data_IF_871791298263
#
_entry.id   IF_871791298263
#
_cell.length_a   1.000
_cell.length_b   1.000
_cell.length_c   1.000
_cell.angle_alpha   90.00
_cell.angle_beta   90.00
_cell.angle_gamma   90.00
#
_symmetry.space_group_name_H-M   'P 1'
#
loop_
_entity.id
_entity.type
_entity.pdbx_description
1 polymer ?
#
# COMPACT_ATOMS: atom_id res chain seq x y z
N UNK A 1 19.21 -0.54 11.44
CA UNK A 1 17.62 -1.57 11.47
C UNK A 1 16.59 -1.09 10.25
N UNK A 2 16.89 -0.74 9.27
CA UNK A 2 15.84 -0.81 8.05
C UNK A 2 15.66 -1.60 6.85
N UNK A 3 16.66 -2.38 7.30
CA UNK A 3 16.71 -3.54 6.45
C UNK A 3 15.67 -4.71 6.22
N UNK A 4 15.06 -5.29 7.13
CA UNK A 4 13.79 -5.84 7.27
C UNK A 4 12.49 -5.02 6.27
N UNK A 5 12.75 -3.95 6.29
CA UNK A 5 11.57 -3.61 5.39
C UNK A 5 11.56 -3.49 3.75
N UNK A 6 13.10 -3.82 3.49
CA UNK A 6 13.43 -4.05 2.40
C UNK A 6 12.76 -5.54 1.87
N UNK A 7 12.70 -6.45 2.52
CA UNK A 7 12.78 -7.97 2.13
C UNK A 7 11.32 -7.84 1.79
N UNK A 8 10.17 -6.96 2.33
CA UNK A 8 9.02 -7.34 2.16
C UNK A 8 8.01 -6.58 0.51
N UNK A 9 9.28 -6.30 -0.19
CA UNK A 9 8.88 -5.64 -1.18
C UNK A 9 7.84 -6.26 -2.22
N UNK A 10 7.92 -6.82 -2.55
CA UNK A 10 7.29 -7.85 -3.82
C UNK A 10 5.76 -7.96 -3.88
N UNK A 11 5.65 -8.85 -2.41
CA UNK A 11 4.19 -8.62 -2.04
C UNK A 11 3.68 -7.88 -1.79
N UNK A 12 3.81 -6.34 -1.17
CA UNK A 12 3.57 -4.89 -1.12
C UNK A 12 2.88 -4.44 -2.39
N UNK A 13 3.39 -4.52 -3.46
CA UNK A 13 3.19 -4.01 -4.88
C UNK A 13 2.31 -5.20 -5.37
N UNK A 14 1.84 -5.85 -5.16
CA UNK A 14 0.90 -7.04 -5.80
C UNK A 14 -0.46 -6.62 -5.30
N UNK A 15 -1.44 -5.71 -5.78
CA UNK A 15 -2.75 -5.41 -5.14
C UNK A 15 -4.08 -6.01 -6.51
N UNK A 16 -3.17 -7.34 -7.01
CA UNK A 16 -3.98 -8.28 -8.07
C UNK A 16 -4.40 -9.16 -6.94
N UNK A 17 -4.39 -9.41 -5.70
CA UNK A 17 -5.29 -9.92 -4.19
C UNK A 17 -5.67 -9.02 -3.72
N UNK A 18 -5.99 -7.45 -3.77
CA UNK A 18 -7.26 -7.14 -2.81
C UNK A 18 -8.45 -7.00 -3.10
N UNK A 19 -9.27 -7.53 -2.45
CA UNK A 19 -10.67 -7.34 -2.66
C UNK A 19 -11.42 -5.85 -3.41
N UNK A 20 -12.36 -6.79 -3.93
CA UNK A 20 -12.87 -5.14 -5.11
C UNK A 20 -13.30 -3.83 -4.32
N UNK A 21 -14.14 -4.68 -2.43
CA UNK A 21 -14.49 -3.74 -1.63
C UNK A 21 -13.41 -2.64 -1.47
N UNK A 22 -12.45 -2.81 -1.18
CA UNK A 22 -11.03 -2.13 -0.91
C UNK A 22 -10.67 -1.27 -2.05
N UNK A 23 -11.02 -1.42 -3.15
CA UNK A 23 -10.81 -0.62 -4.73
C UNK A 23 -12.22 0.46 -4.57
N UNK A 24 -13.15 -0.11 -4.38
CA UNK A 24 -14.43 1.22 -3.90
C UNK A 24 -14.44 1.56 -2.72
N UNK A 25 -13.69 1.54 -1.59
CA UNK A 25 -13.65 2.15 -0.77
C UNK A 25 -12.46 3.31 -0.68
N UNK A 26 -11.27 3.28 -1.68
CA UNK A 26 -10.25 4.14 -1.95
C UNK A 26 -10.51 4.61 -3.09
N UNK A 27 -11.30 4.24 -4.03
CA UNK A 27 -11.41 4.62 -5.24
C UNK A 27 -11.20 4.12 -6.05
N UNK A 28 -11.21 4.09 -7.92
CA UNK A 28 -10.41 3.23 -9.11
C UNK A 28 -9.22 3.84 -8.94
N UNK A 29 -8.59 5.35 -8.68
CA UNK A 29 -7.37 5.78 -8.44
C UNK A 29 -6.38 4.08 -7.71
N UNK A 30 -7.12 3.64 -6.50
CA UNK A 30 -5.93 3.25 -6.16
C UNK A 30 -5.77 1.72 -6.96
N UNK A 31 -6.11 1.39 -8.11
CA UNK A 31 -5.83 0.88 -9.21
C UNK A 31 -4.05 1.37 -9.76
N UNK A 32 -4.38 2.66 -10.10
CA UNK A 32 -3.41 3.40 -10.81
C UNK A 32 -1.61 3.52 -9.62
N UNK A 33 -0.81 2.71 -10.25
CA UNK A 33 0.15 3.01 -9.59
C UNK A 33 0.81 4.60 -9.62
N UNK A 34 1.37 4.87 -9.04
CA UNK A 34 1.57 6.57 -8.19
C UNK A 34 0.50 6.91 -8.08
N UNK A 35 -0.86 6.90 -7.53
CA UNK A 35 -1.82 7.77 -7.43
C UNK A 35 -1.86 7.75 -5.75
N UNK A 36 -2.02 8.80 -5.46
CA UNK A 36 -2.32 8.80 -3.85
C UNK A 36 -2.84 7.49 -3.45
N UNK A 37 -4.18 8.09 -3.58
CA UNK A 37 -4.83 6.48 -3.59
C UNK A 37 -4.40 4.95 -3.26
N UNK A 38 -3.18 4.65 -4.58
CA UNK A 38 -2.47 3.39 -4.31
C UNK A 38 -1.95 3.65 -3.47
N UNK A 39 -0.99 4.97 -3.11
CA UNK A 39 0.09 5.04 -1.84
C UNK A 39 -0.47 4.85 -0.61
N UNK A 40 -1.79 5.27 -0.26
CA UNK A 40 -2.46 4.44 0.63
C UNK A 40 -3.06 3.97 1.67
N UNK A 41 -3.23 2.85 0.12
CA UNK A 41 -3.20 1.35 0.57
C UNK A 41 -2.53 0.34 0.63
N UNK A 42 -1.01 0.81 0.13
CA UNK A 42 0.35 0.43 0.48
C UNK A 42 0.81 0.46 1.83
N UNK A 43 0.16 1.79 2.40
CA UNK A 43 0.32 2.28 4.11
C UNK A 43 -0.63 1.39 4.50
N UNK A 44 -1.86 1.32 4.30
CA UNK A 44 -2.71 0.08 5.14
C UNK A 44 -2.24 -1.29 5.13
N UNK A 45 -1.47 -1.89 4.25
CA UNK A 45 -0.73 -3.22 4.02
C UNK A 45 0.80 -2.94 5.06
N UNK A 46 1.03 -1.84 4.80
CA UNK A 46 2.16 -1.87 5.60
C UNK A 46 2.00 -2.27 7.50
N UNK A 47 0.95 -1.54 7.72
CA UNK A 47 0.38 -1.13 8.82
C UNK A 47 -0.41 -2.82 9.69
N UNK A 48 -1.02 -3.54 8.61
CA UNK A 48 -1.63 -4.93 8.64
C UNK A 48 -0.12 -5.79 9.13
N UNK A 49 0.99 -5.54 8.80
CA UNK A 49 2.34 -6.04 8.40
C UNK A 49 2.83 -5.65 9.74
N UNK A 50 2.22 -4.44 10.77
CA UNK A 50 2.90 -4.46 12.25
C UNK A 50 3.92 -3.41 12.04
N UNK A 51 3.97 -2.49 10.67
CA UNK A 51 4.55 -1.00 10.64
C UNK A 51 3.83 -0.27 11.48
N UNK A 52 4.11 0.22 12.86
CA UNK A 52 3.54 1.72 13.58
C UNK A 52 3.30 2.98 13.30
N UNK A 53 4.25 3.26 12.04
CA UNK A 53 3.80 4.42 11.72
C UNK A 53 4.34 4.24 9.94
N UNK A 54 3.52 5.15 9.12
CA UNK A 54 3.96 5.09 7.74
C UNK A 54 3.57 6.63 7.48
N UNK A 55 5.05 7.23 6.55
CA UNK A 55 4.48 8.56 5.96
C UNK A 55 3.95 8.35 4.12
N UNK A 56 3.36 8.68 3.91
CA UNK A 56 3.16 9.19 2.26
C UNK A 56 3.78 10.44 1.78
N UNK A 57 4.54 10.35 1.05
CA UNK A 57 5.05 12.03 0.39
C UNK A 57 3.87 12.21 -0.65
N UNK A 58 3.42 12.92 -1.49
CA UNK A 58 2.58 13.39 -2.47
C UNK A 58 3.83 13.72 -3.12
N UNK A 59 3.65 12.90 -4.48
CA UNK A 59 4.27 13.51 -5.67
C UNK A 59 3.71 14.47 -6.85
#
# INVERSE_FOLDING_TARGET
MAFRMQASVPELTDLTKEPEHIFKLYGEEARKRGSFANSVLMARRLVERGVRFVQILPQ
#
